data_IF_771543616695
#
_entry.id   IF_771543616695
#
_cell.length_a   1.000
_cell.length_b   1.000
_cell.length_c   1.000
_cell.angle_alpha   90.00
_cell.angle_beta   90.00
_cell.angle_gamma   90.00
#
_symmetry.space_group_name_H-M   'P 1'
#
loop_
_entity.id
_entity.type
_entity.pdbx_description
1 polymer ?
#
# COMPACT_ATOMS: atom_id res chain seq x y z
N UNK A 1 -64.05 31.71 -58.43
CA UNK A 1 -63.26 31.68 -56.73
C UNK A 1 -62.03 31.31 -56.75
N UNK A 2 -61.16 32.20 -56.21
CA UNK A 2 -59.71 32.68 -56.67
C UNK A 2 -58.92 32.00 -55.62
N UNK A 3 -57.68 31.91 -56.27
CA UNK A 3 -56.61 31.12 -55.40
C UNK A 3 -55.95 31.27 -54.18
N UNK A 4 -54.30 31.08 -54.91
CA UNK A 4 -53.17 31.45 -53.89
C UNK A 4 -53.08 30.38 -52.64
N UNK A 5 -51.99 30.16 -52.19
CA UNK A 5 -50.53 29.93 -52.57
C UNK A 5 -49.76 29.52 -51.00
N UNK A 6 -48.46 28.75 -51.41
CA UNK A 6 -47.45 28.00 -50.38
C UNK A 6 -47.29 28.89 -49.27
N UNK A 7 -47.07 28.38 -48.12
CA UNK A 7 -45.61 28.42 -47.43
C UNK A 7 -45.30 27.72 -46.54
N UNK A 8 -44.14 27.33 -46.33
CA UNK A 8 -43.27 26.20 -45.68
C UNK A 8 -43.18 26.62 -43.74
N UNK A 9 -43.17 25.72 -42.71
CA UNK A 9 -42.49 25.99 -41.83
C UNK A 9 -42.20 24.37 -41.66
N UNK A 10 -40.78 24.13 -41.37
CA UNK A 10 -40.14 22.69 -40.83
C UNK A 10 -40.20 23.23 -39.40
N UNK A 11 -40.67 21.23 -38.90
CA UNK A 11 -40.33 21.16 -37.29
C UNK A 11 -39.24 20.08 -37.52
N UNK A 12 -38.15 19.40 -37.34
CA UNK A 12 -37.26 18.57 -37.60
C UNK A 12 -37.18 18.42 -35.96
N UNK A 13 -38.05 17.37 -35.23
CA UNK A 13 -37.73 16.77 -33.54
C UNK A 13 -36.39 16.40 -33.92
N UNK A 14 -35.45 16.57 -33.57
CA UNK A 14 -33.88 15.38 -32.89
C UNK A 14 -34.47 14.78 -31.98
N UNK A 15 -34.91 13.75 -32.02
CA UNK A 15 -34.54 13.00 -30.93
C UNK A 15 -33.43 12.42 -30.79
N UNK A 16 -32.70 13.14 -29.17
CA UNK A 16 -31.82 12.80 -28.71
C UNK A 16 -32.28 11.57 -27.78
N UNK A 17 -31.73 10.50 -28.46
CA UNK A 17 -31.83 8.84 -27.31
C UNK A 17 -30.54 9.40 -26.34
N UNK A 18 -31.06 9.74 -25.22
CA UNK A 18 -29.75 9.50 -24.19
C UNK A 18 -29.41 7.82 -23.65
N UNK A 19 -27.81 8.01 -24.30
CA UNK A 19 -27.25 6.43 -24.09
C UNK A 19 -26.37 6.95 -22.52
N UNK A 20 -26.94 6.81 -21.72
CA UNK A 20 -26.30 6.81 -20.20
C UNK A 20 -25.57 5.57 -20.15
N UNK A 21 -24.37 5.53 -20.65
CA UNK A 21 -23.50 4.69 -20.70
C UNK A 21 -23.16 4.29 -19.34
N UNK A 22 -23.92 3.54 -18.72
CA UNK A 22 -23.25 2.29 -16.87
C UNK A 22 -21.93 2.25 -17.21
N UNK A 23 -20.54 3.41 -16.55
CA UNK A 23 -19.68 2.61 -16.40
C UNK A 23 -19.53 2.26 -15.23
N UNK A 24 -20.12 0.86 -14.56
CA UNK A 24 -19.99 0.13 -13.88
C UNK A 24 -18.58 -0.28 -13.88
N UNK A 25 -18.22 0.63 -13.12
CA UNK A 25 -16.50 0.33 -12.76
C UNK A 25 -16.68 -0.97 -11.91
N UNK A 26 -16.09 -2.11 -12.79
CA UNK A 26 -15.64 -3.07 -12.65
C UNK A 26 -14.78 -3.24 -11.39
N UNK A 27 -14.94 -3.28 -9.84
CA UNK A 27 -13.96 -3.39 -9.21
C UNK A 27 -13.97 -4.75 -9.68
N UNK A 28 -12.54 -5.02 -9.75
CA UNK A 28 -12.01 -6.45 -9.93
C UNK A 28 -12.09 -7.37 -8.69
N UNK A 29 -12.77 -8.84 -9.21
CA UNK A 29 -12.85 -9.58 -7.90
C UNK A 29 -11.38 -9.42 -7.05
N UNK A 30 -11.61 -9.05 -5.80
CA UNK A 30 -10.63 -9.11 -4.60
C UNK A 30 -10.18 -10.48 -4.72
N UNK A 31 -8.71 -10.95 -5.04
CA UNK A 31 -7.83 -11.65 -4.73
C UNK A 31 -8.22 -12.27 -2.92
N UNK A 32 -8.30 -13.27 -2.77
CA UNK A 32 -7.98 -13.24 -1.25
C UNK A 32 -6.29 -13.47 -0.89
N UNK A 33 -5.70 -12.69 -0.27
CA UNK A 33 -4.46 -13.29 0.36
C UNK A 33 -4.89 -13.83 1.51
N UNK A 34 -3.34 -15.34 1.59
CA UNK A 34 -3.42 -15.95 2.84
C UNK A 34 -2.38 -16.20 3.23
N UNK A 35 -1.46 -15.97 4.73
CA UNK A 35 -3.11 -15.75 5.86
C UNK A 35 -2.80 -13.88 5.64
N UNK A 36 -4.08 -13.63 6.04
CA UNK A 36 -4.33 -11.87 6.07
C UNK A 36 -3.48 -11.38 6.76
N UNK A 37 -2.91 -12.01 8.17
CA UNK A 37 -2.02 -10.94 8.97
C UNK A 37 -1.08 -12.39 9.49
N UNK A 38 0.14 -11.62 9.42
CA UNK A 38 1.58 -12.22 9.90
C UNK A 38 2.12 -11.51 10.96
N UNK A 39 3.09 -12.09 11.68
CA UNK A 39 3.57 -11.49 12.68
C UNK A 39 5.42 -11.66 12.41
N UNK A 40 6.58 -10.42 12.17
CA UNK A 40 7.59 -10.84 12.16
C UNK A 40 8.18 -9.70 13.12
N UNK A 41 9.38 -10.19 13.67
CA UNK A 41 10.16 -9.14 14.56
C UNK A 41 11.32 -8.70 13.68
N UNK A 42 10.84 -6.94 14.16
CA UNK A 42 12.23 -6.27 13.92
C UNK A 42 12.56 -5.29 14.86
N UNK A 43 13.75 -5.36 14.27
CA UNK A 43 14.73 -4.37 15.11
C UNK A 43 14.96 -2.61 14.29
N UNK A 44 14.62 -1.97 15.17
CA UNK A 44 14.58 -0.15 14.93
C UNK A 44 15.93 0.34 14.93
N UNK A 45 17.18 -0.27 16.07
CA UNK A 45 17.87 -0.31 17.02
C UNK A 45 17.23 1.01 17.86
N UNK A 46 17.76 2.29 17.69
CA UNK A 46 16.91 3.29 19.45
C UNK A 46 16.06 3.13 19.36
N UNK A 47 15.20 3.14 17.97
CA UNK A 47 13.46 3.20 18.82
C UNK A 47 12.81 2.05 18.93
N UNK A 48 13.11 0.60 19.51
CA UNK A 48 13.25 -0.56 20.01
C UNK A 48 13.40 -1.78 18.94
N UNK A 49 13.41 -2.54 19.54
CA UNK A 49 12.75 -3.93 19.12
C UNK A 49 11.83 -4.39 19.44
N UNK A 50 10.69 -5.19 18.29
CA UNK A 50 9.64 -6.20 18.83
C UNK A 50 9.13 -6.73 17.75
N UNK A 51 7.41 -7.07 18.14
CA UNK A 51 6.83 -7.50 17.02
C UNK A 51 5.79 -6.71 16.46
N UNK A 52 6.44 -6.83 14.78
CA UNK A 52 5.41 -6.04 13.83
C UNK A 52 4.51 -7.34 13.30
N UNK A 53 3.07 -6.46 13.53
CA UNK A 53 1.99 -7.26 12.64
C UNK A 53 2.15 -6.65 11.40
N UNK A 54 2.07 -7.38 9.99
CA UNK A 54 1.64 -7.00 8.75
C UNK A 54 0.47 -7.89 8.30
N UNK A 55 -0.22 -6.58 7.92
CA UNK A 55 -1.58 -7.12 7.62
C UNK A 55 -1.76 -6.61 5.75
N UNK A 56 -1.56 -8.08 5.11
CA UNK A 56 -1.92 -7.90 4.17
C UNK A 56 -3.58 -7.28 3.76
N UNK A 57 -3.10 -7.01 2.02
CA UNK A 57 -4.84 -6.90 1.46
C UNK A 57 -4.41 -6.66 -0.14
N UNK A 58 -5.34 -7.74 -0.88
CA UNK A 58 -5.32 -7.05 -1.99
C UNK A 58 -6.69 -7.40 -2.35
N UNK A 59 -7.15 -5.85 -3.29
CA UNK A 59 -8.42 -5.10 -3.50
C UNK A 59 -9.32 -5.22 -4.68
N UNK A 60 -8.36 -6.08 -5.47
CA UNK A 60 -8.20 -5.93 -7.17
C UNK A 60 -7.71 -4.79 -7.91
N UNK A 61 -7.71 -3.48 -7.08
CA UNK A 61 -7.21 -2.62 -7.37
C UNK A 61 -6.10 -1.95 -7.32
N UNK A 62 -5.09 -3.25 -6.38
CA UNK A 62 -3.85 -3.12 -5.97
C UNK A 62 -3.47 -4.02 -4.78
N UNK A 63 -2.55 -4.36 -4.47
CA UNK A 63 -2.00 -4.98 -3.66
C UNK A 63 -1.47 -4.22 -2.41
N UNK A 64 -1.68 -4.24 -1.17
CA UNK A 64 -1.13 -3.23 0.01
C UNK A 64 -0.92 -4.25 1.60
N UNK A 65 -0.10 -3.94 2.11
CA UNK A 65 0.22 -3.96 3.07
C UNK A 65 0.20 -3.38 4.74
N UNK A 66 -0.41 -2.90 5.87
CA UNK A 66 -0.10 -2.14 6.84
C UNK A 66 0.37 -2.77 8.00
N UNK A 67 1.36 -2.04 8.38
CA UNK A 67 2.41 -2.72 9.52
C UNK A 67 2.25 -1.67 10.49
N UNK A 68 1.93 -2.47 11.76
CA UNK A 68 1.65 -2.25 12.96
C UNK A 68 2.33 -2.95 14.38
N UNK A 69 2.67 -1.94 14.90
CA UNK A 69 3.72 -2.55 16.30
C UNK A 69 3.26 -1.81 17.84
N UNK A 70 3.19 -2.61 18.64
CA UNK A 70 2.98 -2.11 20.41
C UNK A 70 3.91 -1.95 20.71
N UNK A 71 5.42 -2.27 20.27
CA UNK A 71 6.64 -2.58 21.40
C UNK A 71 8.02 -1.48 20.37
N UNK A 72 7.33 -1.13 19.32
CA UNK A 72 8.32 -0.02 18.34
C UNK A 72 7.21 0.89 18.52
N UNK A 73 7.75 2.41 19.38
CA UNK A 73 7.21 3.21 19.69
C UNK A 73 7.95 4.86 18.54
N UNK A 74 6.85 5.49 18.63
CA UNK A 74 7.73 6.82 18.26
C UNK A 74 8.11 7.77 18.88
N UNK A 75 9.70 7.92 18.59
CA UNK A 75 10.71 8.52 19.79
C UNK A 75 10.02 10.01 19.40
N UNK A 76 9.41 10.78 18.50
CA UNK A 76 9.14 11.89 18.04
C UNK A 76 8.05 11.93 17.63
N UNK A 77 7.35 13.24 17.80
CA UNK A 77 5.59 13.55 17.51
C UNK A 77 5.66 13.58 15.70
N UNK A 78 4.72 12.51 15.39
CA UNK A 78 4.75 12.56 13.78
C UNK A 78 3.35 12.99 13.54
N UNK A 79 3.22 13.97 12.23
CA UNK A 79 2.08 14.60 12.16
C UNK A 79 1.57 13.79 11.13
N UNK A 80 0.10 13.51 10.61
CA UNK A 80 -0.33 12.92 10.14
C UNK A 80 0.29 12.82 8.40
N UNK A 81 0.67 11.80 7.59
CA UNK A 81 0.95 11.44 6.25
C UNK A 81 2.59 12.19 6.23
N UNK A 82 3.17 12.49 6.80
CA UNK A 82 4.46 13.00 6.84
C UNK A 82 5.08 12.15 6.82
N UNK A 83 5.49 11.17 6.99
CA UNK A 83 6.38 9.56 7.04
C UNK A 83 6.11 8.83 6.21
N UNK A 84 6.84 8.99 5.08
CA UNK A 84 6.97 7.65 3.63
C UNK A 84 7.57 6.18 4.39
N UNK A 85 6.74 5.42 4.61
CA UNK A 85 6.88 3.99 5.05
C UNK A 85 7.48 2.80 3.95
N UNK A 86 8.60 2.50 3.76
CA UNK A 86 8.75 1.53 2.77
C UNK A 86 9.25 0.00 3.32
N UNK A 87 8.75 -1.19 2.89
CA UNK A 87 8.85 -2.20 3.57
C UNK A 87 9.08 -3.01 2.07
N UNK A 88 10.17 -3.53 2.40
CA UNK A 88 11.05 -4.84 1.73
C UNK A 88 10.70 -6.38 1.74
N UNK A 89 9.85 -6.90 1.04
CA UNK A 89 9.64 -8.18 1.48
C UNK A 89 10.85 -9.23 0.45
N UNK A 90 10.99 -10.77 0.64
CA UNK A 90 11.60 -11.34 -0.43
C UNK A 90 10.08 -11.71 -0.95
N UNK A 91 9.79 -11.67 -2.34
CA UNK A 91 9.08 -12.67 -3.01
C UNK A 91 9.59 -13.85 -3.75
N UNK A 92 8.46 -14.72 -3.43
CA UNK A 92 9.05 -16.14 -4.28
C UNK A 92 8.03 -16.49 -5.48
N UNK A 93 8.56 -16.96 -6.52
CA UNK A 93 7.33 -17.12 -7.67
C UNK A 93 8.29 -18.06 -8.77
N UNK A 94 7.46 -19.23 -8.66
CA UNK A 94 7.92 -20.91 -9.97
C UNK A 94 9.37 -20.74 -9.39
N UNK A 95 9.76 -21.02 -7.83
CA UNK A 95 10.94 -21.38 -7.08
C UNK A 95 12.21 -20.02 -7.08
N UNK A 96 12.07 -19.38 -7.70
CA UNK A 96 12.97 -18.04 -7.77
C UNK A 96 12.45 -16.92 -6.92
N UNK A 97 13.64 -16.18 -5.89
CA UNK A 97 13.41 -15.21 -5.49
C UNK A 97 13.83 -13.80 -6.08
N UNK A 98 12.86 -12.91 -5.05
CA UNK A 98 13.19 -11.61 -5.81
C UNK A 98 13.13 -10.57 -4.64
N UNK A 99 13.32 -8.96 -4.59
CA UNK A 99 12.35 -8.37 -3.98
C UNK A 99 10.73 -7.70 -4.61
N UNK A 100 10.66 -7.23 -3.52
CA UNK A 100 9.45 -7.00 -3.70
C UNK A 100 8.99 -5.63 -2.56
N UNK A 101 8.53 -4.22 -2.84
CA UNK A 101 8.68 -3.22 -2.36
C UNK A 101 7.64 -2.47 -1.50
N UNK A 102 6.39 -2.47 -0.82
CA UNK A 102 5.67 -1.75 -0.62
C UNK A 102 5.52 -0.14 -0.33
N UNK A 103 5.04 0.88 -0.21
CA UNK A 103 5.67 2.14 -0.10
C UNK A 103 4.63 3.24 -0.05
N UNK A 104 3.86 3.91 1.16
CA UNK A 104 2.88 5.01 1.16
C UNK A 104 3.57 5.45 2.48
N UNK A 105 2.77 7.04 2.37
CA UNK A 105 2.89 7.74 3.44
C UNK A 105 1.61 7.68 4.05
N UNK A 106 0.87 6.86 4.04
CA UNK A 106 -0.72 6.95 5.27
C UNK A 106 -0.19 6.70 6.20
N UNK A 107 -0.83 7.04 7.35
CA UNK A 107 -0.31 7.28 8.61
C UNK A 107 -0.89 8.61 9.70
N UNK A 108 -1.74 7.97 10.76
CA UNK A 108 -2.30 8.66 11.75
C UNK A 108 -1.26 9.94 12.37
N UNK A 109 -1.38 10.82 13.04
CA UNK A 109 -0.56 11.28 13.50
C UNK A 109 -0.56 10.98 15.10
N UNK A 110 0.71 10.73 15.47
CA UNK A 110 1.10 9.85 16.74
C UNK A 110 1.69 11.50 17.61
N UNK A 111 1.99 11.17 18.80
CA UNK A 111 2.72 11.88 19.61
C UNK A 111 3.81 10.86 20.19
N UNK A 112 4.75 11.47 21.05
CA UNK A 112 6.25 10.62 21.20
C UNK A 112 5.77 9.32 22.17
N UNK A 113 5.93 8.24 22.22
CA UNK A 113 5.98 7.35 23.32
C UNK A 113 4.75 6.40 22.40
N UNK A 114 4.07 6.78 21.11
CA UNK A 114 3.07 5.99 21.02
C UNK A 114 3.17 4.78 19.70
N UNK A 115 2.53 3.85 19.93
CA UNK A 115 2.53 2.83 18.81
C UNK A 115 2.73 2.59 17.09
N UNK A 116 3.60 2.46 16.61
CA UNK A 116 3.63 2.82 15.34
C UNK A 116 2.71 1.93 14.46
N UNK A 117 2.01 2.77 13.96
CA UNK A 117 1.10 2.40 12.61
C UNK A 117 1.05 2.95 11.19
N UNK A 118 1.73 2.12 10.15
CA UNK A 118 2.02 2.57 8.83
C UNK A 118 0.77 1.59 8.33
N UNK A 119 0.49 2.68 6.89
CA UNK A 119 -0.17 1.75 5.51
C UNK A 119 -1.96 2.01 5.63
N UNK A 120 -2.48 1.76 4.99
CA UNK A 120 -2.07 0.68 3.43
C UNK A 120 -1.02 1.30 2.87
N UNK A 121 0.22 0.56 2.82
CA UNK A 121 1.37 0.89 2.27
C UNK A 121 1.45 -0.15 0.66
N UNK A 122 1.10 0.44 -0.58
CA UNK A 122 0.49 0.12 -2.05
C UNK A 122 1.93 -0.47 -2.38
N UNK A 123 1.67 -1.47 -3.10
CA UNK A 123 2.68 -2.07 -3.84
C UNK A 123 3.45 -1.26 -4.69
N UNK A 124 5.04 -0.81 -4.67
CA UNK A 124 5.36 0.37 -5.57
C UNK A 124 6.85 -0.57 -6.34
N UNK A 125 7.12 -1.69 -6.39
CA UNK A 125 8.51 -2.13 -6.79
C UNK A 125 7.97 -3.61 -6.88
N UNK A 126 8.25 -3.88 -8.13
CA UNK A 126 8.30 -5.75 -8.18
C UNK A 126 6.33 -5.74 -9.00
N UNK A 127 6.28 -6.97 -9.06
CA UNK A 127 4.81 -7.23 -9.78
C UNK A 127 4.36 -8.72 -8.69
N UNK A 128 3.24 -9.08 -8.31
CA UNK A 128 2.78 -9.97 -7.25
C UNK A 128 1.69 -10.38 -8.45
N UNK A 129 1.84 -11.93 -8.73
CA UNK A 129 0.75 -12.85 -9.52
C UNK A 129 0.08 -13.94 -8.41
N UNK A 130 -1.20 -13.99 -8.59
CA UNK A 130 -1.50 -14.95 -7.50
C UNK A 130 -0.72 -15.93 -7.81
N UNK A 131 -0.61 -16.79 -6.87
CA UNK A 131 0.06 -17.73 -6.12
C UNK A 131 1.50 -17.08 -5.73
N UNK A 132 1.87 -16.44 -6.12
CA UNK A 132 3.29 -15.78 -5.36
C UNK A 132 3.44 -15.19 -3.78
N UNK A 133 4.03 -15.55 -3.29
CA UNK A 133 4.41 -15.99 -2.05
C UNK A 133 6.09 -15.13 -1.66
N UNK A 134 5.21 -13.87 -0.10
CA UNK A 134 6.25 -13.13 0.36
C UNK A 134 6.48 -13.17 1.65
N UNK A 135 7.77 -13.05 1.72
CA UNK A 135 7.90 -13.00 3.37
C UNK A 135 9.24 -12.62 4.05
N UNK A 136 9.62 -11.76 4.98
CA UNK A 136 10.43 -10.80 5.46
C UNK A 136 11.76 -11.53 5.23
N UNK A 137 12.43 -10.93 4.82
CA UNK A 137 13.92 -11.20 4.74
C UNK A 137 14.83 -10.62 5.97
N UNK A 138 15.09 -12.31 6.89
CA UNK A 138 15.81 -12.18 7.96
C UNK A 138 17.16 -11.75 7.52
N UNK A 139 17.30 -10.46 8.23
CA UNK A 139 18.83 -9.60 7.87
C UNK A 139 19.78 -10.08 9.57
N UNK A 140 20.92 -9.87 9.15
CA UNK A 140 21.49 -10.02 10.13
C UNK A 140 22.10 -8.70 10.57
N UNK A 141 22.74 -8.01 11.38
CA UNK A 141 23.93 -7.04 11.94
C UNK A 141 22.64 -5.78 11.88
N UNK A 142 23.23 -4.84 12.31
CA UNK A 142 22.21 -3.53 12.44
C UNK A 142 21.66 -2.53 11.31
N UNK A 143 20.74 -2.35 11.66
CA UNK A 143 20.06 -1.68 10.72
C UNK A 143 20.74 -0.48 9.92
N UNK A 144 20.35 -0.05 9.11
CA UNK A 144 21.51 0.85 7.71
C UNK A 144 20.84 1.14 6.81
N UNK A 145 21.75 2.45 6.16
CA UNK A 145 20.94 2.63 4.52
C UNK A 145 20.87 1.04 3.55
N UNK A 146 21.78 0.29 3.62
CA UNK A 146 22.36 -0.81 2.76
C UNK A 146 21.71 -2.03 3.54
N UNK A 147 21.15 -1.78 4.79
CA UNK A 147 20.58 -2.81 5.36
C UNK A 147 19.64 -2.76 6.55
N UNK A 148 18.40 -3.22 5.71
CA UNK A 148 16.85 -2.40 5.98
C UNK A 148 15.60 -3.71 5.33
N UNK A 149 15.13 -3.66 5.93
CA UNK A 149 13.56 -4.62 5.67
C UNK A 149 12.71 -3.33 5.83
N UNK A 150 12.47 -2.58 6.39
CA UNK A 150 11.52 -1.83 6.74
C UNK A 150 12.48 -0.08 7.01
N UNK A 151 11.78 0.86 5.91
CA UNK A 151 12.73 2.49 6.04
C UNK A 151 11.42 3.31 6.77
N UNK A 152 11.53 4.01 7.16
CA UNK A 152 10.96 5.44 7.64
C UNK A 152 11.79 6.29 7.11
N UNK A 153 10.88 7.00 6.38
CA UNK A 153 11.46 8.75 6.06
C UNK A 153 10.76 9.47 6.38
N UNK A 154 10.68 10.49 7.18
CA UNK A 154 10.24 11.64 8.12
C UNK A 154 10.45 12.97 7.00
N UNK A 155 9.36 13.47 6.38
CA UNK A 155 9.76 14.43 5.77
C UNK A 155 9.38 15.76 6.48
N UNK A 156 10.49 16.70 6.40
CA UNK A 156 10.24 17.77 7.32
C UNK A 156 10.46 19.00 6.41
N UNK A 157 10.38 20.27 6.76
CA UNK A 157 10.21 21.26 6.26
C UNK A 157 11.84 21.63 6.22
N UNK A 158 12.62 21.24 6.95
CA UNK A 158 13.66 21.62 7.60
C UNK A 158 14.44 20.61 7.62
N UNK A 159 14.45 19.36 6.29
CA UNK A 159 15.01 17.92 6.09
C UNK A 159 14.34 17.01 6.06
N UNK A 160 14.88 16.28 5.63
CA UNK A 160 14.64 14.65 5.93
C UNK A 160 15.58 13.79 6.87
N UNK A 161 14.98 12.74 7.50
CA UNK A 161 15.60 11.99 8.47
C UNK A 161 15.16 10.55 8.17
N UNK A 162 16.10 9.62 7.75
CA UNK A 162 15.72 8.10 7.45
C UNK A 162 15.71 7.20 8.90
N UNK A 163 15.02 6.91 9.70
CA UNK A 163 15.06 5.24 10.76
C UNK A 163 14.64 3.77 9.70
N UNK A 164 15.87 3.44 10.23
CA UNK A 164 15.78 1.94 9.37
C UNK A 164 15.53 0.54 10.29
N UNK A 165 14.79 0.09 9.76
CA UNK A 165 14.66 -1.41 10.85
C UNK A 165 15.07 -2.57 10.03
N UNK A 166 15.63 -3.60 10.52
CA UNK A 166 15.84 -5.22 9.90
C UNK A 166 15.10 -6.11 10.28
N UNK A 167 14.33 -7.15 9.81
CA UNK A 167 13.66 -7.98 10.49
C UNK A 167 14.65 -8.64 11.09
N UNK A 168 14.81 -9.55 12.10
CA UNK A 168 15.73 -10.59 12.33
C UNK A 168 14.88 -11.86 12.56
N UNK A 169 13.76 -11.93 11.87
CA UNK A 169 13.14 -13.59 11.62
C UNK A 169 12.17 -13.27 10.20
N UNK A 170 11.71 -14.54 9.77
CA UNK A 170 11.11 -14.65 8.95
C UNK A 170 9.62 -14.49 9.50
N UNK A 171 8.60 -13.83 8.74
CA UNK A 171 7.16 -14.30 9.48
C UNK A 171 6.60 -15.27 9.66
N UNK A 172 5.82 -14.81 10.72
CA UNK A 172 5.50 -16.79 11.49
C UNK A 172 4.40 -17.20 10.29
N UNK A 173 3.87 -16.27 9.01
CA UNK A 173 3.26 -17.12 7.87
C UNK A 173 4.04 -16.14 6.72
N UNK A 174 4.19 -16.90 5.49
CA UNK A 174 4.63 -16.22 4.07
C UNK A 174 2.93 -15.73 3.84
N UNK A 175 3.00 -14.69 2.91
CA UNK A 175 1.44 -14.38 2.75
C UNK A 175 1.78 -15.45 1.04
N UNK A 176 0.61 -15.30 0.57
CA UNK A 176 0.22 -16.24 -0.63
C UNK A 176 -0.77 -15.30 -1.08
N UNK A 177 -0.06 -14.64 -2.43
CA UNK A 177 -1.45 -13.37 -3.26
C UNK A 177 -2.08 -13.49 -4.09
#
# INVERSE_FOLDING_TARGET
MHGFSARRVALTSIAAASALAASLALAGPAAAVAPATATATYDCGSAGVGTVTLTAADSGGGKTIRVDSTDIRTQYPLKANTVTATLKLNKTSGGATSEVRFSGTAHAAAATGDPISFGPLPLTTGSLSDGDTTDSAALGGAPSETNWSLKLTVNKPTGSFSSYCTATGKQSAAFTW
#
